data_IF_181429499193
#
_entry.id   IF_181429499193
#
_cell.length_a   1.000
_cell.length_b   1.000
_cell.length_c   1.000
_cell.angle_alpha   90.00
_cell.angle_beta   90.00
_cell.angle_gamma   90.00
#
_symmetry.space_group_name_H-M   'P 1'
#
loop_
_entity.id
_entity.type
_entity.pdbx_description
1 polymer ?
#
# COMPACT_ATOMS: atom_id res chain seq x y z
N UNK A 1 9.34 -7.38 -6.03
CA UNK A 1 8.27 -6.37 -5.95
C UNK A 1 7.17 -6.97 -5.78
N UNK A 2 6.79 -6.78 -3.88
CA UNK A 2 5.80 -7.14 -3.03
C UNK A 2 4.61 -5.98 -3.25
N UNK A 3 4.15 -5.63 -4.59
CA UNK A 3 2.67 -5.10 -4.53
C UNK A 3 1.91 -5.39 -3.68
N UNK A 4 1.12 -5.14 -2.97
CA UNK A 4 0.01 -5.52 -2.17
C UNK A 4 -0.73 -4.43 -2.50
N UNK A 5 -1.74 -4.63 -3.77
CA UNK A 5 -2.75 -3.83 -4.63
C UNK A 5 -4.14 -4.45 -4.12
N UNK A 6 -4.84 -3.80 -2.86
CA UNK A 6 -6.08 -4.45 -2.09
C UNK A 6 -7.19 -4.08 -3.43
N UNK A 7 -8.03 -5.64 -3.92
CA UNK A 7 -9.04 -5.06 -4.32
C UNK A 7 -10.30 -5.91 -4.10
N UNK A 8 -11.32 -5.27 -3.97
CA UNK A 8 -12.58 -6.01 -3.21
C UNK A 8 -13.36 -6.46 -4.01
N UNK A 9 -13.72 -8.22 -4.12
CA UNK A 9 -14.44 -8.77 -4.59
C UNK A 9 -16.13 -8.74 -3.80
N UNK A 10 -16.97 -8.68 -4.94
CA UNK A 10 -18.90 -8.78 -4.21
C UNK A 10 -18.81 -10.40 -3.88
N UNK A 11 -19.41 -11.00 -2.93
CA UNK A 11 -19.87 -12.43 -2.18
C UNK A 11 -20.77 -13.24 -2.95
N UNK A 12 -21.39 -12.08 -3.93
CA UNK A 12 -22.92 -12.85 -4.52
C UNK A 12 -22.62 -13.27 -5.40
N UNK A 13 -21.42 -14.30 -5.84
CA UNK A 13 -21.54 -14.97 -6.87
C UNK A 13 -21.42 -16.33 -7.13
N UNK A 14 -22.69 -17.48 -6.80
CA UNK A 14 -22.73 -18.74 -7.41
C UNK A 14 -21.92 -19.19 -8.26
N UNK A 15 -20.72 -19.49 -7.78
CA UNK A 15 -19.61 -20.56 -9.16
C UNK A 15 -18.78 -19.49 -9.97
N UNK A 16 -17.61 -19.31 -8.86
CA UNK A 16 -16.58 -20.19 -9.05
C UNK A 16 -15.48 -19.45 -10.46
N UNK A 17 -15.68 -18.59 -10.62
CA UNK A 17 -14.24 -18.17 -11.25
C UNK A 17 -13.96 -16.63 -10.67
N UNK A 18 -13.02 -16.78 -10.26
CA UNK A 18 -11.61 -16.07 -9.64
C UNK A 18 -11.18 -15.02 -10.60
N UNK A 19 -11.64 -14.23 -11.18
CA UNK A 19 -11.26 -13.41 -12.11
C UNK A 19 -9.69 -12.64 -12.16
N UNK A 20 -8.35 -13.76 -12.10
CA UNK A 20 -6.91 -13.43 -11.75
C UNK A 20 -6.91 -12.17 -12.42
N UNK A 21 -7.04 -11.14 -11.83
CA UNK A 21 -6.94 -9.80 -12.16
C UNK A 21 -5.31 -9.57 -12.24
N UNK A 22 -4.36 -9.56 -13.31
CA UNK A 22 -3.35 -9.54 -13.17
C UNK A 22 -3.09 -8.03 -13.33
N UNK A 23 -2.29 -8.12 -11.92
CA UNK A 23 -1.30 -6.28 -11.44
C UNK A 23 -0.91 -5.56 -12.42
N UNK A 24 -0.45 -6.24 -13.93
CA UNK A 24 0.21 -5.95 -14.91
C UNK A 24 -1.33 -4.96 -15.62
N UNK A 25 -2.23 -5.54 -15.46
CA UNK A 25 -3.14 -4.78 -16.50
C UNK A 25 -3.66 -3.65 -15.40
N UNK A 26 -3.62 -3.73 -14.40
CA UNK A 26 -4.12 -2.73 -13.40
C UNK A 26 -2.99 -1.42 -13.64
N UNK A 27 -1.92 -2.15 -13.51
CA UNK A 27 -0.50 -0.76 -13.75
C UNK A 27 -0.48 -0.73 -15.04
N UNK A 28 -0.49 -1.54 -16.43
CA UNK A 28 -0.57 -1.22 -17.93
C UNK A 28 -2.30 -0.34 -17.98
N UNK A 29 -3.41 -0.53 -17.21
CA UNK A 29 -4.13 0.51 -17.46
C UNK A 29 -4.23 2.04 -17.10
N UNK A 30 -3.29 2.48 -15.64
CA UNK A 30 -3.37 3.12 -14.94
C UNK A 30 -1.75 4.07 -16.20
N UNK A 31 -1.23 3.20 -17.09
CA UNK A 31 0.16 3.80 -17.88
C UNK A 31 -0.91 3.43 -18.94
N UNK A 32 -1.31 3.07 -19.98
CA UNK A 32 -1.88 3.14 -21.03
C UNK A 32 -3.25 4.42 -21.21
N UNK A 33 -3.62 4.74 -20.40
CA UNK A 33 -4.29 6.15 -20.93
C UNK A 33 -3.64 7.32 -20.88
N UNK A 34 -2.53 7.10 -19.79
CA UNK A 34 -1.50 8.75 -20.76
C UNK A 34 -0.06 8.72 -20.29
N UNK A 35 0.48 7.89 -21.27
CA UNK A 35 1.47 7.22 -20.51
C UNK A 35 3.17 8.02 -20.47
N UNK A 36 2.98 9.48 -20.11
CA UNK A 36 3.75 10.35 -19.52
C UNK A 36 3.86 11.14 -18.52
N UNK A 37 2.99 11.87 -18.75
CA UNK A 37 2.30 13.13 -17.80
C UNK A 37 2.12 12.19 -16.66
N UNK A 38 1.49 11.05 -16.53
CA UNK A 38 1.08 10.60 -15.38
C UNK A 38 1.79 9.99 -13.85
N UNK A 39 3.11 9.75 -14.75
CA UNK A 39 4.17 8.87 -14.27
C UNK A 39 5.01 10.19 -12.95
N UNK A 40 4.99 10.97 -13.73
CA UNK A 40 5.69 12.28 -12.93
C UNK A 40 4.86 13.28 -11.71
N UNK A 41 3.26 12.54 -11.66
CA UNK A 41 2.06 13.30 -10.89
C UNK A 41 2.12 12.49 -9.98
N UNK A 42 2.09 10.83 -9.82
CA UNK A 42 2.32 9.69 -8.89
C UNK A 42 3.63 9.96 -8.10
N UNK A 43 4.90 10.15 -9.22
CA UNK A 43 6.05 10.25 -7.87
C UNK A 43 6.22 11.79 -7.06
N UNK A 44 5.84 12.67 -7.81
CA UNK A 44 5.55 14.23 -7.01
C UNK A 44 4.63 13.88 -5.63
N UNK A 45 3.41 12.83 -6.19
CA UNK A 45 2.86 12.97 -4.99
C UNK A 45 3.01 11.70 -3.85
N UNK A 46 3.51 10.50 -3.91
CA UNK A 46 4.08 9.57 -2.83
C UNK A 46 5.31 10.60 -2.56
N UNK A 47 6.04 11.06 -3.29
CA UNK A 47 7.62 11.60 -2.76
C UNK A 47 7.07 12.62 -1.74
N UNK A 48 6.16 13.41 -1.56
CA UNK A 48 5.11 14.46 -1.22
C UNK A 48 4.85 13.73 0.44
N UNK A 49 3.86 12.96 0.13
CA UNK A 49 3.55 11.69 1.47
C UNK A 49 4.84 11.61 2.07
N UNK A 50 5.61 10.77 1.59
CA UNK A 50 7.10 9.87 2.15
C UNK A 50 7.68 11.41 3.17
N UNK A 51 7.86 12.51 2.38
CA UNK A 51 8.46 13.14 3.40
C UNK A 51 7.45 13.86 4.76
N UNK A 52 6.55 13.99 4.29
CA UNK A 52 5.33 14.80 5.57
C UNK A 52 5.34 13.09 6.28
N UNK A 53 5.28 12.09 5.97
CA UNK A 53 4.86 10.90 6.98
C UNK A 53 6.67 10.89 7.90
N UNK A 54 7.20 11.22 7.27
CA UNK A 54 8.83 10.88 7.94
C UNK A 54 8.66 11.95 8.77
N UNK A 55 7.94 12.57 8.56
CA UNK A 55 8.10 14.35 9.62
C UNK A 55 7.68 14.00 10.73
N UNK A 56 6.52 12.93 10.75
CA UNK A 56 5.65 12.47 12.05
C UNK A 56 5.90 10.94 12.05
N UNK A 57 6.71 10.05 12.10
CA UNK A 57 7.20 8.78 12.32
C UNK A 57 5.85 7.63 13.22
N UNK A 58 5.36 7.07 12.39
CA UNK A 58 4.08 6.32 13.60
C UNK A 58 2.94 6.60 13.67
N UNK A 59 2.54 7.67 12.89
CA UNK A 59 1.23 8.49 12.72
C UNK A 59 1.03 8.48 11.22
N UNK A 60 -0.43 7.88 11.18
CA UNK A 60 -0.86 8.71 9.45
C UNK A 60 -0.78 10.01 9.47
N UNK A 61 -0.76 10.58 7.83
CA UNK A 61 -0.85 12.03 7.09
C UNK A 61 -1.39 11.65 6.22
N UNK A 62 -2.29 12.83 6.08
CA UNK A 62 -2.89 13.47 4.82
C UNK A 62 -2.32 13.97 4.06
N UNK A 63 -2.18 13.94 2.31
CA UNK A 63 -1.22 13.90 1.47
C UNK A 63 -1.90 16.37 1.51
N UNK A 64 -3.05 16.16 2.01
CA UNK A 64 -3.42 17.94 2.33
C UNK A 64 -2.47 18.60 3.12
N UNK A 65 -1.91 17.69 3.88
CA UNK A 65 -0.58 18.66 5.06
C UNK A 65 0.76 18.54 4.43
N UNK A 66 0.90 17.61 3.02
CA UNK A 66 1.57 17.92 2.71
C UNK A 66 1.95 19.40 1.52
N UNK A 67 3.10 19.62 1.18
CA UNK A 67 3.53 20.89 0.67
C UNK A 67 2.89 20.95 -0.31
N UNK A 68 2.87 22.18 -1.25
CA UNK A 68 1.93 22.74 -1.91
C UNK A 68 2.29 22.14 -3.41
N UNK A 69 0.88 21.48 -4.16
CA UNK A 69 1.16 20.61 -5.29
C UNK A 69 0.31 18.94 -4.54
N UNK A 70 1.03 18.79 -4.14
CA UNK A 70 0.45 17.05 -3.56
C UNK A 70 -1.24 16.85 -3.68
N UNK A 71 -1.85 18.08 -3.40
CA UNK A 71 -3.48 18.01 -3.35
C UNK A 71 -3.96 17.95 -5.21
N UNK A 72 -3.53 18.89 -5.52
CA UNK A 72 -3.44 18.95 -7.13
C UNK A 72 -3.33 17.49 -7.71
N UNK A 73 -2.11 16.97 -7.42
CA UNK A 73 -2.00 15.78 -7.75
C UNK A 73 -2.77 14.82 -7.39
N UNK A 74 -3.50 14.76 -6.40
CA UNK A 74 -3.95 13.31 -5.78
C UNK A 74 -5.45 13.75 -6.85
N UNK A 75 -6.08 15.27 -6.64
CA UNK A 75 -7.34 15.17 -7.27
C UNK A 75 -7.04 14.75 -9.16
N UNK A 76 -5.60 15.07 -9.75
CA UNK A 76 -5.75 14.48 -11.02
C UNK A 76 -5.50 13.19 -11.32
N UNK A 77 -5.53 12.63 -10.01
CA UNK A 77 -5.03 11.05 -10.37
C UNK A 77 -6.65 10.32 -9.90
N UNK A 78 -7.64 11.47 -9.69
CA UNK A 78 -9.30 10.70 -9.25
C UNK A 78 -9.25 9.83 -7.90
N UNK A 79 -8.66 10.98 -7.04
CA UNK A 79 -8.49 10.30 -5.28
C UNK A 79 -9.17 10.92 -4.73
N UNK A 80 -9.82 10.81 -3.67
CA UNK A 80 -10.95 12.07 -2.54
C UNK A 80 -9.76 12.15 -1.66
N UNK A 81 -9.01 11.54 -1.21
CA UNK A 81 -7.92 11.23 -0.48
C UNK A 81 -6.98 10.29 -0.56
N UNK A 82 -5.68 10.95 0.17
CA UNK A 82 -4.18 10.47 -0.15
C UNK A 82 -3.78 10.33 1.01
N UNK A 83 -3.04 9.11 1.84
CA UNK A 83 -2.74 9.20 3.14
C UNK A 83 -1.53 8.16 2.86
N UNK A 84 -0.54 8.73 3.75
CA UNK A 84 0.68 7.72 3.80
C UNK A 84 0.69 7.56 5.73
N UNK A 85 1.49 6.81 5.94
CA UNK A 85 2.29 6.17 7.45
C UNK A 85 3.19 5.54 7.21
N UNK A 86 4.87 5.78 7.95
CA UNK A 86 5.55 5.10 8.05
C UNK A 86 6.30 4.46 9.08
N UNK A 87 6.50 3.66 9.50
CA UNK A 87 7.14 2.78 10.87
C UNK A 87 7.63 3.62 11.71
N UNK A 88 7.39 4.09 13.36
CA UNK A 88 7.64 4.76 13.87
C UNK A 88 9.72 4.39 14.80
N UNK A 89 9.43 3.29 14.78
CA UNK A 89 10.54 2.56 14.92
C UNK A 89 11.98 2.37 14.10
N UNK A 90 11.74 2.90 12.74
CA UNK A 90 12.54 2.72 11.73
C UNK A 90 13.78 4.03 11.23
N UNK A 91 14.75 3.52 11.22
CA UNK A 91 15.56 5.07 10.92
C UNK A 91 15.40 4.72 9.24
N UNK A 92 15.26 6.19 9.31
CA UNK A 92 15.14 6.51 7.37
C UNK A 92 16.26 6.10 6.95
N UNK A 93 17.80 6.45 7.27
CA UNK A 93 19.01 6.51 6.76
C UNK A 93 19.09 4.41 6.71
N UNK A 94 18.10 3.62 6.98
CA UNK A 94 19.19 2.05 7.17
C UNK A 94 18.31 1.81 5.99
N UNK A 95 17.01 1.66 5.44
CA UNK A 95 16.35 0.90 4.75
C UNK A 95 14.68 1.96 3.92
N UNK A 96 15.86 3.59 4.17
CA UNK A 96 15.39 4.11 2.83
C UNK A 96 13.31 4.33 3.06
N UNK A 97 12.74 3.58 2.36
CA UNK A 97 11.24 3.97 2.34
C UNK A 97 10.73 2.41 2.65
N UNK A 98 11.25 1.54 2.89
CA UNK A 98 10.68 -0.04 3.63
C UNK A 98 9.95 0.13 4.50
N UNK A 99 8.71 -0.29 4.44
CA UNK A 99 7.47 -0.07 5.50
C UNK A 99 6.98 0.77 5.45
N UNK A 100 6.89 1.37 4.50
CA UNK A 100 6.34 3.27 4.26
C UNK A 100 5.05 2.05 3.69
N UNK A 101 3.75 2.75 3.76
CA UNK A 101 2.63 2.41 3.63
C UNK A 101 1.53 3.40 2.74
N UNK A 102 1.11 3.10 1.73
CA UNK A 102 0.07 4.55 1.08
C UNK A 102 -1.53 4.32 1.27
N UNK A 103 -2.05 5.18 1.14
CA UNK A 103 -3.67 4.65 1.23
C UNK A 103 -4.07 5.50 0.44
N UNK A 104 -4.74 5.29 -1.08
CA UNK A 104 -5.57 6.06 -1.89
C UNK A 104 -7.01 6.05 -1.93
N UNK A 105 -7.75 6.43 -1.59
CA UNK A 105 -8.96 6.72 -1.61
C UNK A 105 -9.55 7.33 -3.04
N UNK A 106 -10.05 6.55 -4.06
CA UNK A 106 -10.85 7.01 -4.80
C UNK A 106 -11.74 7.75 -4.75
N UNK A 107 -12.19 8.47 -5.22
CA UNK A 107 -13.54 9.00 -5.86
C UNK A 107 -14.27 8.95 -6.39
N UNK A 108 -15.52 8.91 -5.89
CA UNK A 108 -16.96 7.43 -6.35
C UNK A 108 -16.64 7.39 -8.23
N UNK A 109 -16.65 8.45 -8.98
CA UNK A 109 -16.34 8.63 -10.48
C UNK A 109 -15.24 7.62 -10.85
N UNK A 110 -14.36 7.60 -10.15
CA UNK A 110 -12.54 6.70 -10.32
C UNK A 110 -12.73 5.42 -9.66
N UNK A 111 -13.28 4.61 -9.42
CA UNK A 111 -13.67 3.51 -8.39
C UNK A 111 -13.29 2.62 -9.70
N UNK A 112 -12.39 1.43 -9.49
CA UNK A 112 -12.13 0.98 -10.55
C UNK A 112 -13.10 -0.51 -10.47
N UNK A 113 -13.43 -0.92 -11.45
CA UNK A 113 -14.62 -2.26 -11.91
C UNK A 113 -15.92 -2.12 -10.99
N UNK A 114 -15.81 -1.68 -9.68
CA UNK A 114 -17.16 -1.55 -9.46
C UNK A 114 -17.15 -0.43 -7.82
N UNK A 115 -18.45 -0.33 -6.99
CA UNK A 115 -18.19 1.02 -6.08
C UNK A 115 -17.87 0.76 -5.25
N UNK A 116 -17.40 -1.18 -4.51
CA UNK A 116 -16.80 -1.25 -3.59
C UNK A 116 -15.06 -1.58 -3.25
N UNK A 117 -14.39 -0.89 -4.85
CA UNK A 117 -13.09 -1.16 -4.74
C UNK A 117 -13.07 0.66 -4.66
N UNK A 118 -13.09 1.01 -3.26
CA UNK A 118 -13.04 2.00 -2.90
C UNK A 118 -11.46 3.04 -2.30
N UNK A 119 -10.48 1.99 -2.28
CA UNK A 119 -8.90 2.59 -1.88
C UNK A 119 -7.84 1.58 -2.62
N UNK A 120 -6.83 2.19 -2.95
CA UNK A 120 -5.76 1.17 -3.03
C UNK A 120 -4.89 1.47 -2.17
N UNK A 121 -4.22 0.30 -1.33
CA UNK A 121 -3.00 0.83 -0.48
C UNK A 121 -2.14 -0.08 -1.19
N UNK A 122 -0.84 0.88 -1.28
CA UNK A 122 0.44 0.27 -1.49
C UNK A 122 1.53 0.32 -0.55
N UNK A 123 2.69 -0.26 -0.47
CA UNK A 123 3.09 -0.93 0.56
C UNK A 123 5.05 -1.10 0.20
N UNK A 124 5.69 -0.28 0.71
CA UNK A 124 7.43 -0.32 0.40
C UNK A 124 7.86 -1.41 1.21
N UNK A 125 7.40 -2.94 0.48
CA UNK A 125 8.19 -4.13 0.98
C UNK A 125 9.65 -4.17 1.04
N UNK A 126 10.50 -4.83 1.92
CA UNK A 126 12.01 -5.02 2.45
C UNK A 126 12.28 -6.09 0.69
N UNK A 127 13.43 -5.34 0.69
CA UNK A 127 14.62 -6.31 -0.65
C UNK A 127 14.94 -7.36 -0.05
N UNK A 128 14.83 -8.43 -0.42
CA UNK A 128 15.59 -9.65 0.22
C UNK A 128 16.73 -10.10 -0.95
N UNK A 129 16.93 -9.75 -2.09
CA UNK A 129 17.94 -10.15 -3.28
C UNK A 129 19.10 -9.26 -3.06
N UNK A 130 19.76 -10.26 -2.45
CA UNK A 130 21.21 -9.78 -2.05
C UNK A 130 22.34 -9.20 -3.42
N UNK A 131 22.12 -9.64 -4.89
CA UNK A 131 23.25 -9.44 -5.65
C UNK A 131 22.32 -8.38 -6.71
N UNK A 132 21.07 -7.96 -6.27
CA UNK A 132 20.30 -6.77 -7.43
C UNK A 132 19.94 -5.56 -6.40
N UNK A 133 20.84 -4.42 -6.52
CA UNK A 133 19.90 -3.20 -6.12
C UNK A 133 19.09 -2.89 -6.45
N UNK A 134 17.91 -2.82 -6.18
CA UNK A 134 16.64 -2.80 -6.25
C UNK A 134 16.52 -1.04 -6.18
N UNK A 135 15.84 -0.72 -7.31
CA UNK A 135 15.14 1.10 -6.93
C UNK A 135 13.68 1.16 -6.66
N UNK A 136 13.68 1.49 -5.10
CA UNK A 136 11.83 1.94 -4.82
C UNK A 136 11.55 2.27 -5.67
N UNK A 137 10.20 2.87 -5.47
CA UNK A 137 9.26 3.89 -6.36
C UNK A 137 9.83 5.24 -6.59
N UNK A 138 10.43 5.69 -5.83
CA UNK A 138 11.00 6.71 -5.81
C UNK A 138 12.63 7.33 -6.59
N UNK A 139 13.02 6.15 -7.19
CA UNK A 139 14.32 6.06 -7.79
C UNK A 139 15.04 5.73 -6.14
N UNK A 140 15.08 5.77 -4.97
CA UNK A 140 15.76 5.41 -3.90
C UNK A 140 16.22 3.87 -3.76
N UNK A 141 17.62 4.20 -3.62
CA UNK A 141 18.19 2.71 -3.49
C UNK A 141 17.28 1.90 -2.15
N UNK A 142 16.79 0.22 -2.62
CA UNK A 142 16.42 -0.01 -1.69
C UNK A 142 17.35 -0.78 -1.37
N UNK A 143 18.14 -0.75 -0.23
CA UNK A 143 19.46 -1.49 0.44
C UNK A 143 18.54 -2.73 0.66
N UNK A 144 19.54 -4.09 -0.07
CA UNK A 144 19.22 -5.89 0.27
C UNK A 144 19.86 -6.25 1.76
N UNK A 145 18.83 -6.65 2.26
CA UNK A 145 18.73 -7.35 3.56
C UNK A 145 18.65 -8.72 3.37
N UNK A 146 20.30 -9.05 3.56
CA UNK A 146 21.05 -10.43 3.05
C UNK A 146 20.55 -11.36 4.75
N UNK A 147 20.79 -10.74 5.73
CA UNK A 147 20.34 -11.27 6.57
C UNK A 147 18.75 -12.19 6.59
N UNK A 148 18.12 -13.55 7.02
CA UNK A 148 17.15 -13.96 6.86
C UNK A 148 16.53 -13.40 8.06
N UNK A 149 16.61 -13.27 9.40
CA UNK A 149 16.11 -13.09 10.33
C UNK A 149 15.66 -11.66 10.40
N UNK A 150 16.35 -10.70 10.06
CA UNK A 150 16.36 -9.44 9.59
C UNK A 150 15.20 -9.11 8.77
N UNK A 151 15.41 -9.58 7.42
CA UNK A 151 14.39 -9.25 6.21
C UNK A 151 13.52 -10.22 7.21
N UNK A 152 13.04 -11.18 7.32
CA UNK A 152 11.53 -11.64 8.02
C UNK A 152 10.97 -10.52 8.82
N UNK A 153 11.79 -9.82 9.78
CA UNK A 153 11.80 -8.83 11.09
C UNK A 153 10.93 -7.79 9.88
N UNK A 154 11.50 -7.55 8.88
CA UNK A 154 10.86 -6.25 8.03
C UNK A 154 9.98 -6.83 7.66
N UNK A 155 9.63 -7.67 7.22
CA UNK A 155 8.14 -8.13 6.41
C UNK A 155 7.59 -7.95 7.75
N UNK A 156 7.60 -8.48 8.67
CA UNK A 156 6.46 -8.33 9.97
C UNK A 156 6.25 -6.83 10.46
N UNK A 157 7.26 -6.15 10.38
CA UNK A 157 7.15 -4.69 11.01
C UNK A 157 6.04 -4.44 9.90
N UNK A 158 6.47 -4.49 8.58
CA UNK A 158 5.99 -3.53 7.50
C UNK A 158 4.61 -4.15 7.48
N UNK A 159 4.04 -5.32 7.82
CA UNK A 159 2.56 -6.02 7.93
C UNK A 159 1.88 -5.08 9.06
N UNK A 160 3.03 -5.08 9.96
CA UNK A 160 2.15 -4.43 11.23
C UNK A 160 2.24 -3.40 11.04
N UNK A 161 2.66 -2.47 10.28
CA UNK A 161 2.69 -0.92 10.26
C UNK A 161 1.35 -0.50 9.00
N UNK A 162 1.50 -1.49 7.79
CA UNK A 162 0.07 -1.44 7.19
C UNK A 162 -1.34 -1.73 7.87
N UNK A 163 -1.66 -2.70 9.25
CA UNK A 163 -2.62 -2.80 9.72
C UNK A 163 -3.01 -1.80 10.46
N UNK A 164 -1.73 -0.76 11.43
CA UNK A 164 -1.72 0.43 11.76
C UNK A 164 -2.42 1.45 10.68
N UNK A 165 -2.08 1.60 9.62
CA UNK A 165 -2.29 2.95 8.91
C UNK A 165 -3.71 2.72 8.34
N UNK A 166 -4.34 1.37 8.18
CA UNK A 166 -5.49 1.00 7.61
C UNK A 166 -6.81 0.92 8.75
N UNK A 167 -6.39 0.83 9.92
CA UNK A 167 -7.23 1.59 11.33
C UNK A 167 -7.02 2.74 11.53
N UNK A 168 -5.84 3.57 11.50
CA UNK A 168 -6.07 5.08 11.56
C UNK A 168 -6.81 5.63 10.58
N UNK A 169 -6.19 5.09 9.83
CA UNK A 169 -7.78 5.51 8.23
C UNK A 169 -9.08 5.58 8.94
N UNK A 170 -9.54 4.01 8.72
CA UNK A 170 -11.25 3.92 9.44
C UNK A 170 -10.91 5.13 10.48
N UNK A 171 -10.20 4.89 11.54
CA UNK A 171 -10.81 6.14 12.49
C UNK A 171 -11.21 7.61 11.81
N UNK A 172 -10.50 7.78 10.94
CA UNK A 172 -10.66 8.96 10.13
C UNK A 172 -11.92 9.16 9.67
N UNK A 173 -11.86 8.10 8.95
CA UNK A 173 -13.04 7.90 7.70
C UNK A 173 -15.22 7.96 9.04
N UNK A 174 -14.58 7.54 9.90
CA UNK A 174 -16.11 7.52 10.60
C UNK A 174 -16.19 8.95 11.36
N UNK A 175 -14.87 9.56 11.78
CA UNK A 175 -15.47 10.85 12.76
C UNK A 175 -15.37 12.12 11.18
N UNK A 176 -15.74 11.84 10.12
CA UNK A 176 -15.85 12.99 8.83
C UNK A 176 -17.32 12.11 8.12
N UNK A 177 -17.61 10.69 8.49
CA UNK A 177 -18.99 10.49 8.10
C UNK A 177 -20.57 11.39 7.99
N UNK A 178 -20.51 11.79 8.55
CA UNK A 178 -21.93 12.74 8.76
C UNK A 178 -21.31 14.24 7.36
N UNK A 179 -20.33 14.43 7.41
CA UNK A 179 -20.26 15.24 6.15
C UNK A 179 -20.09 14.96 4.60
N UNK A 180 -20.71 16.20 3.83
CA UNK A 180 -20.50 15.81 2.23
C UNK A 180 -19.47 14.89 1.46
N UNK A 181 -18.12 15.27 2.81
CA UNK A 181 -16.75 14.96 2.07
C UNK A 181 -16.55 13.26 3.10
N UNK A 182 -17.36 12.69 3.33
CA UNK A 182 -17.53 11.27 3.91
C UNK A 182 -16.53 10.39 3.17
N UNK A 183 -14.93 10.12 3.99
CA UNK A 183 -14.12 9.08 3.23
C UNK A 183 -15.37 7.37 3.52
N UNK A 184 -14.90 6.46 2.56
CA UNK A 184 -15.53 5.18 2.82
C UNK A 184 -14.45 4.44 3.52
N UNK A 185 -15.05 3.55 4.26
CA UNK A 185 -14.57 2.72 5.20
C UNK A 185 -13.78 1.71 4.15
N UNK A 186 -12.60 1.01 4.77
CA UNK A 186 -11.94 -0.14 4.19
C UNK A 186 -11.64 -1.46 5.34
N UNK A 187 -12.98 -1.92 4.79
CA UNK A 187 -13.52 -3.21 5.38
C UNK A 187 -12.56 -4.60 5.26
N UNK A 188 -12.22 -4.58 3.98
CA UNK A 188 -11.12 -6.40 4.34
C UNK A 188 -9.84 -5.64 3.01
N UNK A 189 -8.86 -5.91 3.24
CA UNK A 189 -7.93 -5.49 2.91
C UNK A 189 -7.39 -7.21 2.10
N UNK A 190 -7.89 -8.01 1.18
CA UNK A 190 -7.53 -8.56 0.22
C UNK A 190 -6.22 -8.71 0.06
N UNK A 191 -5.42 -9.71 0.43
CA UNK A 191 -3.70 -9.57 0.51
C UNK A 191 -3.51 -10.11 -0.99
N UNK A 192 -2.84 -9.52 -1.93
CA UNK A 192 -2.68 -9.57 -3.31
C UNK A 192 -0.96 -10.57 -3.04
N UNK A 193 -1.51 -11.91 -3.67
CA UNK A 193 -0.36 -12.95 -4.01
C UNK A 193 0.68 -12.39 -4.74
N UNK A 194 1.92 -11.94 -3.86
CA UNK A 194 3.15 -11.56 -4.32
C UNK A 194 3.48 -11.91 -5.18
N UNK A 195 3.56 -11.63 -6.53
CA UNK A 195 3.47 -12.06 -7.85
C UNK A 195 5.12 -13.03 -7.78
N UNK A 196 4.94 -14.09 -8.20
CA UNK A 196 6.09 -15.36 -8.16
C UNK A 196 7.00 -14.54 -9.35
N UNK A 197 7.91 -12.83 -9.55
CA UNK A 197 8.64 -12.60 -10.64
C UNK A 197 9.57 -11.39 -9.37
N UNK A 198 10.36 -12.64 -8.38
CA UNK A 198 12.09 -12.17 -8.49
C UNK A 198 12.49 -13.52 -8.07
N UNK A 199 13.41 -13.80 -8.50
CA UNK A 199 14.52 -14.84 -8.76
C UNK A 199 14.65 -15.73 -7.23
N UNK A 200 14.41 -15.69 -6.19
CA UNK A 200 14.46 -16.64 -5.26
C UNK A 200 14.63 -18.38 -6.22
N UNK A 201 15.39 -18.97 -5.60
CA UNK A 201 15.62 -20.26 -6.10
C UNK A 201 14.66 -20.96 -4.99
N UNK A 202 13.35 -21.80 -5.58
CA UNK A 202 12.52 -22.60 -5.23
C UNK A 202 12.67 -23.18 -3.51
N UNK A 203 13.59 -22.95 -2.98
CA UNK A 203 13.80 -23.96 -1.43
C UNK A 203 13.46 -22.89 0.05
N UNK A 204 13.49 -21.42 -0.25
CA UNK A 204 12.80 -20.45 0.84
C UNK A 204 11.71 -19.72 1.02
N UNK A 205 10.92 -19.81 0.13
CA UNK A 205 9.80 -19.38 0.13
C UNK A 205 8.41 -19.88 1.08
N UNK A 206 8.50 -21.01 1.63
CA UNK A 206 7.51 -22.36 2.21
C UNK A 206 7.82 -21.11 3.80
N UNK A 207 8.82 -20.79 4.04
CA UNK A 207 8.75 -20.47 5.48
C UNK A 207 7.82 -19.23 5.96
N UNK A 208 8.13 -17.95 5.23
CA UNK A 208 8.11 -16.64 4.81
C UNK A 208 6.13 -16.60 4.90
N UNK A 209 5.88 -17.61 4.70
CA UNK A 209 3.82 -17.70 4.34
C UNK A 209 3.29 -18.48 5.81
N UNK A 210 4.25 -18.83 5.79
CA UNK A 210 3.93 -19.73 7.83
C UNK A 210 4.25 -19.26 8.61
N UNK A 211 5.37 -18.18 8.66
CA UNK A 211 5.54 -17.38 9.61
C UNK A 211 4.64 -16.17 9.61
N UNK A 212 3.96 -15.28 8.77
CA UNK A 212 3.27 -14.43 8.78
C UNK A 212 2.07 -14.49 10.54
N UNK A 213 2.27 -13.82 11.93
CA UNK A 213 1.61 -13.98 12.87
C UNK A 213 0.30 -14.03 12.52
N UNK A 214 -0.03 -15.63 13.37
CA UNK A 214 -1.50 -15.09 13.58
C UNK A 214 -2.52 -14.21 14.13
N UNK A 215 -2.04 -13.60 14.80
CA UNK A 215 -1.76 -11.90 15.25
C UNK A 215 -2.57 -11.50 14.15
N UNK A 216 -1.92 -11.22 12.71
CA UNK A 216 -2.47 -10.39 11.63
C UNK A 216 -3.02 -10.87 11.25
N UNK A 217 -3.75 -12.59 11.05
CA UNK A 217 -5.09 -12.28 10.68
C UNK A 217 -6.01 -12.23 11.94
N UNK A 218 -5.62 -12.19 13.44
CA UNK A 218 -6.91 -11.38 13.99
C UNK A 218 -7.06 -10.17 13.67
N UNK A 219 -5.44 -9.64 13.46
CA UNK A 219 -6.04 -7.86 13.60
C UNK A 219 -6.45 -7.62 12.53
N UNK A 220 -6.41 -8.18 11.28
CA UNK A 220 -7.53 -8.05 10.03
C UNK A 220 -9.03 -8.08 10.64
N UNK A 221 -9.18 -9.47 10.86
CA UNK A 221 -10.04 -10.08 11.46
C UNK A 221 -11.09 -8.49 12.71
N UNK A 222 -10.16 -8.11 13.57
CA UNK A 222 -10.51 -7.00 14.57
C UNK A 222 -10.73 -5.40 13.71
N UNK A 223 -9.75 -5.20 12.85
CA UNK A 223 -9.93 -3.71 12.28
C UNK A 223 -11.27 -3.73 11.33
N UNK A 224 -11.83 -4.65 10.91
CA UNK A 224 -12.99 -4.99 9.90
C UNK A 224 -14.51 -5.09 10.97
N UNK A 225 -14.60 -5.45 12.70
CA UNK A 225 -15.07 -5.65 13.19
C UNK A 225 -15.70 -4.07 13.89
N UNK A 226 -14.62 -3.46 14.17
CA UNK A 226 -14.59 -2.01 15.02
C UNK A 226 -15.08 -1.26 13.18
#
# INVERSE_FOLDING_TARGET
LVDMTVLVEDEERPHGQVAHLHVGMLRTHARTHVAGMKEDVYDRLYSAMLREAQAAPGRLRAAVNAPQGAVGAMHDLGFAGSFSRVPGHCSPSQHGAVGAVFIDVYAPAHRPLCERNVALIYVEGPNGNVGAGGTGLFGVARPAIGDSDDFLKAVEDTASNTMLAVREYNGLAEVGRAGPEALPRIEAPRGLQAGRRQGHRPGSDRRVLRRIPRHCRSAACSAARL
#
